data_IF_906911572239
#
_entry.id   IF_906911572239
#
_cell.length_a   1.000
_cell.length_b   1.000
_cell.length_c   1.000
_cell.angle_alpha   90.00
_cell.angle_beta   90.00
_cell.angle_gamma   90.00
#
_symmetry.space_group_name_H-M   'P 1'
#
loop_
_entity.id
_entity.type
_entity.pdbx_description
1 polymer ?
#
# COMPACT_ATOMS: atom_id res chain seq x y z
N UNK A 1 25.42 29.10 11.74
CA UNK A 1 24.52 27.94 11.63
C UNK A 1 23.04 28.01 11.35
N UNK A 2 22.83 27.92 10.17
CA UNK A 2 21.35 28.48 9.93
C UNK A 2 20.80 27.06 9.56
N UNK A 3 19.49 26.65 9.90
CA UNK A 3 18.89 25.05 9.51
C UNK A 3 18.00 25.78 8.23
N UNK A 4 17.80 24.90 7.28
CA UNK A 4 16.89 25.17 6.64
C UNK A 4 15.62 24.45 7.10
N UNK A 5 14.35 25.15 7.32
CA UNK A 5 13.11 24.75 7.48
C UNK A 5 12.25 24.40 6.26
N UNK A 6 12.03 23.11 6.07
CA UNK A 6 11.28 22.65 4.66
C UNK A 6 10.07 23.20 4.82
N UNK A 7 9.57 23.74 4.68
CA UNK A 7 7.75 24.15 4.31
C UNK A 7 7.14 23.54 3.47
N UNK A 8 5.99 22.76 4.41
CA UNK A 8 5.54 21.39 4.34
C UNK A 8 4.62 21.93 2.96
N UNK A 9 4.52 21.43 1.67
CA UNK A 9 3.22 21.83 0.97
C UNK A 9 1.55 21.71 1.37
N UNK A 10 1.06 23.02 1.66
CA UNK A 10 -0.30 22.89 2.25
C UNK A 10 -1.40 22.62 1.41
N UNK A 11 -1.94 21.73 0.86
CA UNK A 11 -3.14 21.12 0.28
C UNK A 11 -4.11 21.55 0.49
N UNK A 12 -4.94 22.68 -0.36
CA UNK A 12 -6.36 23.09 0.15
C UNK A 12 -7.52 22.35 0.22
N UNK A 13 -8.00 22.37 1.47
CA UNK A 13 -8.82 21.29 1.84
C UNK A 13 -9.76 21.49 1.19
N UNK A 14 -10.55 20.05 0.14
CA UNK A 14 -11.34 20.16 -0.73
C UNK A 14 -12.93 19.92 -0.63
N UNK A 15 -13.10 19.35 0.88
CA UNK A 15 -14.17 19.29 1.41
C UNK A 15 -14.20 20.44 2.60
N UNK A 16 -15.51 20.57 3.23
CA UNK A 16 -15.64 21.09 4.27
C UNK A 16 -15.05 20.72 5.48
N UNK A 17 -14.59 21.38 6.33
CA UNK A 17 -14.02 20.82 7.67
C UNK A 17 -15.25 20.43 8.53
N UNK A 18 -15.35 19.01 8.64
CA UNK A 18 -16.62 18.42 9.69
C UNK A 18 -16.20 17.85 10.85
N UNK A 19 -16.43 18.28 11.96
CA UNK A 19 -15.56 17.17 12.90
C UNK A 19 -15.59 15.82 12.54
N UNK A 20 -14.36 15.17 12.86
CA UNK A 20 -15.08 13.54 13.10
C UNK A 20 -15.77 13.24 13.92
N UNK A 21 -16.90 12.37 13.68
CA UNK A 21 -18.03 12.22 14.61
C UNK A 21 -17.58 10.67 15.34
N UNK A 22 -17.64 10.81 16.76
CA UNK A 22 -16.76 9.76 17.80
C UNK A 22 -17.86 8.72 17.51
N UNK A 23 -17.32 7.46 17.05
CA UNK A 23 -18.26 5.92 16.92
C UNK A 23 -18.93 5.79 18.73
N UNK A 24 -19.86 5.77 18.61
CA UNK A 24 -20.62 5.32 20.09
C UNK A 24 -21.22 4.01 20.07
N UNK A 25 -21.23 3.63 19.06
CA UNK A 25 -21.88 2.01 19.40
C UNK A 25 -21.35 0.98 18.58
N UNK A 26 -19.85 1.10 18.25
CA UNK A 26 -19.06 0.05 18.37
C UNK A 26 -18.54 -1.03 19.36
N UNK A 27 -18.77 -1.70 19.84
CA UNK A 27 -18.64 -2.94 20.77
C UNK A 27 -16.80 -3.09 21.25
N UNK A 28 -16.33 -2.67 22.32
CA UNK A 28 -14.88 -3.40 22.57
C UNK A 28 -14.98 -4.87 21.29
N UNK A 29 -15.78 -5.36 21.59
CA UNK A 29 -15.32 -6.83 20.61
C UNK A 29 -15.59 -6.84 19.36
N UNK A 30 -16.47 -5.90 18.95
CA UNK A 30 -16.37 -6.01 17.33
C UNK A 30 -15.18 -4.82 17.18
N UNK A 31 -14.43 -4.23 17.85
CA UNK A 31 -13.33 -4.06 17.27
C UNK A 31 -12.56 -4.84 17.23
N UNK A 32 -12.53 -5.90 18.69
CA UNK A 32 -11.45 -7.17 18.83
C UNK A 32 -11.77 -8.27 17.93
N UNK A 33 -12.79 -8.38 16.94
CA UNK A 33 -13.30 -9.27 16.12
C UNK A 33 -12.53 -9.15 14.61
N UNK A 34 -11.83 -8.62 14.36
CA UNK A 34 -10.70 -7.64 13.76
C UNK A 34 -11.48 -7.78 12.34
N UNK A 35 -11.78 -6.88 11.69
CA UNK A 35 -12.48 -7.08 10.57
C UNK A 35 -11.10 -7.27 9.09
N UNK A 36 -9.84 -7.20 9.29
CA UNK A 36 -9.39 -7.78 8.59
C UNK A 36 -8.28 -9.22 9.29
N UNK A 37 -7.87 -10.39 8.57
CA UNK A 37 -6.83 -11.39 8.59
C UNK A 37 -5.85 -10.04 8.51
N UNK A 38 -5.68 -9.86 10.22
CA UNK A 38 -3.98 -9.77 10.31
C UNK A 38 -2.89 -10.37 9.98
N UNK A 39 -2.68 -10.81 8.18
CA UNK A 39 -1.37 -11.22 7.91
C UNK A 39 -0.02 -10.97 7.73
N UNK A 40 0.95 -11.72 8.35
CA UNK A 40 2.06 -11.27 8.42
C UNK A 40 2.54 -11.45 6.96
N UNK A 41 4.14 -10.47 6.95
CA UNK A 41 4.36 -10.49 5.27
C UNK A 41 4.92 -12.06 5.15
N UNK A 42 5.67 -12.65 6.02
CA UNK A 42 5.38 -14.03 5.68
C UNK A 42 4.63 -15.32 5.63
N UNK A 43 3.29 -14.24 6.02
CA UNK A 43 1.72 -15.66 5.85
C UNK A 43 1.24 -15.31 4.28
N UNK A 44 1.43 -13.59 3.73
CA UNK A 44 0.74 -12.98 2.57
C UNK A 44 1.74 -12.33 2.16
N UNK A 45 2.77 -12.30 1.85
CA UNK A 45 4.08 -12.24 0.56
C UNK A 45 3.25 -11.59 -0.53
N UNK A 46 3.38 -10.05 -0.45
CA UNK A 46 3.05 -8.93 -1.07
C UNK A 46 4.46 -8.91 -2.47
N UNK A 47 4.65 -9.14 -3.73
CA UNK A 47 5.31 -8.67 -4.46
C UNK A 47 4.67 -7.48 -5.63
N UNK A 48 5.99 -6.93 -5.83
CA UNK A 48 5.51 -5.54 -6.42
C UNK A 48 6.19 -5.08 -8.08
N UNK A 49 5.21 -4.67 -8.90
CA UNK A 49 6.28 -4.71 -10.42
C UNK A 49 6.62 -3.33 -10.49
N UNK A 50 7.90 -3.21 -10.02
CA UNK A 50 8.83 -2.16 -10.67
C UNK A 50 9.28 -1.57 -11.81
N UNK A 51 9.29 -2.76 -12.76
CA UNK A 51 9.27 -2.54 -14.01
C UNK A 51 8.40 -0.99 -14.65
N UNK A 52 9.28 0.17 -15.22
CA UNK A 52 8.58 1.24 -15.83
C UNK A 52 7.83 1.82 -15.08
N UNK A 53 8.12 1.82 -13.49
CA UNK A 53 7.63 2.56 -12.60
C UNK A 53 5.80 2.28 -12.42
N UNK A 54 5.78 0.65 -12.81
CA UNK A 54 4.13 0.33 -12.58
C UNK A 54 3.42 0.30 -11.02
N UNK A 55 4.64 -0.06 -10.21
CA UNK A 55 4.30 -0.39 -8.99
C UNK A 55 3.02 -1.10 -8.60
N UNK A 56 2.49 -2.22 -9.48
CA UNK A 56 1.12 -2.99 -9.02
C UNK A 56 1.53 -4.26 -8.38
N UNK A 57 0.59 -4.16 -7.59
CA UNK A 57 0.72 -4.95 -6.05
C UNK A 57 0.35 -6.45 -6.26
N UNK A 58 0.57 -7.51 -6.07
CA UNK A 58 0.23 -8.70 -6.70
C UNK A 58 0.66 -9.76 -5.21
N UNK A 59 -0.50 -10.61 -5.24
CA UNK A 59 -0.41 -11.71 -3.78
C UNK A 59 0.58 -12.99 -4.23
N UNK A 60 1.36 -12.89 -5.23
CA UNK A 60 2.07 -14.13 -6.15
C UNK A 60 3.28 -13.78 -7.34
N UNK A 61 4.58 -14.55 -6.91
CA UNK A 61 5.45 -13.85 -8.10
C UNK A 61 5.03 -14.38 -9.73
N UNK A 62 3.98 -15.16 -10.10
CA UNK A 62 3.05 -15.90 -10.93
C UNK A 62 2.34 -14.85 -11.74
N UNK A 63 1.58 -14.10 -11.07
CA UNK A 63 0.78 -13.03 -11.07
C UNK A 63 1.15 -11.80 -11.38
N UNK A 64 2.49 -11.27 -10.94
CA UNK A 64 3.48 -10.49 -11.39
C UNK A 64 4.33 -11.16 -12.80
N UNK A 65 4.40 -11.87 -12.86
CA UNK A 65 5.15 -12.49 -14.20
C UNK A 65 4.09 -12.47 -15.50
N UNK A 66 2.65 -12.78 -15.30
CA UNK A 66 1.45 -13.13 -16.35
C UNK A 66 1.17 -11.37 -16.13
N UNK A 67 1.41 -10.31 -15.45
CA UNK A 67 0.94 -9.17 -15.50
C UNK A 67 2.09 -8.54 -16.82
N UNK A 68 3.72 -8.73 -16.40
CA UNK A 68 4.74 -8.51 -16.85
C UNK A 68 4.47 -8.64 -18.44
N UNK A 69 4.53 -10.54 -18.20
CA UNK A 69 4.32 -11.26 -20.02
C UNK A 69 2.68 -9.81 -21.07
N UNK A 70 2.11 -9.30 -20.64
CA UNK A 70 0.48 -8.86 -20.35
C UNK A 70 0.59 -7.29 -21.35
N UNK A 71 1.08 -6.37 -20.22
CA UNK A 71 1.31 -4.92 -20.07
C UNK A 71 2.91 -4.17 -20.51
N UNK A 72 4.10 -5.26 -20.20
CA UNK A 72 5.18 -4.54 -20.53
C UNK A 72 6.19 -5.78 -21.13
N UNK A 73 5.40 -6.81 -21.95
CA UNK A 73 6.18 -7.30 -23.31
C UNK A 73 7.64 -7.95 -22.81
N UNK A 74 7.89 -7.86 -21.44
CA UNK A 74 8.92 -8.64 -21.06
C UNK A 74 8.62 -10.10 -19.92
N UNK A 75 9.79 -10.76 -19.67
CA UNK A 75 10.06 -11.60 -19.06
C UNK A 75 10.77 -12.04 -18.31
N UNK A 76 11.35 -10.66 -17.74
CA UNK A 76 12.53 -10.35 -16.85
C UNK A 76 12.27 -10.76 -15.46
N UNK A 77 13.10 -11.28 -14.64
CA UNK A 77 12.70 -11.39 -13.30
C UNK A 77 13.41 -9.91 -12.29
N UNK A 78 14.30 -9.88 -13.06
CA UNK A 78 14.87 -8.07 -12.35
C UNK A 78 13.30 -6.88 -12.19
N UNK A 79 13.66 -6.21 -11.09
CA UNK A 79 12.37 -5.59 -10.55
C UNK A 79 11.77 -5.88 -9.99
N UNK A 80 11.58 -7.04 -9.25
CA UNK A 80 10.44 -7.34 -8.30
C UNK A 80 11.22 -7.19 -7.36
N UNK A 81 9.86 -6.52 -6.60
CA UNK A 81 10.14 -5.78 -5.28
C UNK A 81 9.28 -7.14 -4.31
N UNK A 82 9.82 -7.62 -2.99
CA UNK A 82 9.09 -8.35 -2.46
C UNK A 82 9.23 -7.59 -0.74
N UNK A 83 8.08 -7.60 -0.51
CA UNK A 83 7.95 -6.77 0.78
C UNK A 83 8.34 -7.56 2.18
N UNK A 84 9.07 -8.57 2.01
CA UNK A 84 9.83 -9.86 2.88
C UNK A 84 11.24 -9.69 3.43
N UNK A 85 11.67 -8.69 2.91
CA UNK A 85 13.07 -8.29 3.06
C UNK A 85 13.24 -6.70 3.70
#
# INVERSE_FOLDING_TARGET
MTGTQWQHPKLPSVLPSVPAVQDVTTTPEQVNAGMARITNPSETPIYICALDNCYRLFPSRERVMAHRKRDHDSEDQDDIITWNE
#
